data_IF_941356474072
#
_entry.id   IF_941356474072
#
_cell.length_a   1.000
_cell.length_b   1.000
_cell.length_c   1.000
_cell.angle_alpha   90.00
_cell.angle_beta   90.00
_cell.angle_gamma   90.00
#
_symmetry.space_group_name_H-M   'P 1'
#
loop_
_entity.id
_entity.type
_entity.pdbx_description
1 polymer ?
#
# COMPACT_ATOMS: atom_id res chain seq x y z
N UNK A 1 -0.94 -15.68 -35.11
CA UNK A 1 -0.74 -14.60 -33.77
C UNK A 1 -1.69 -13.52 -33.96
N UNK A 2 -3.19 -13.58 -33.31
CA UNK A 2 -3.70 -11.93 -33.39
C UNK A 2 -3.13 -11.38 -32.35
N UNK A 3 -2.10 -10.21 -33.07
CA UNK A 3 -2.12 -8.91 -32.75
C UNK A 3 -3.03 -8.01 -32.23
N UNK A 4 -3.93 -8.50 -30.73
CA UNK A 4 -4.51 -7.34 -30.76
C UNK A 4 -3.98 -6.15 -30.46
N UNK A 5 -4.61 -5.22 -31.17
CA UNK A 5 -4.38 -3.61 -31.30
C UNK A 5 -5.00 -3.18 -30.51
N UNK A 6 -4.50 -2.06 -29.07
CA UNK A 6 -5.18 -1.00 -29.04
C UNK A 6 -6.17 -0.42 -28.99
N UNK A 7 -7.26 -0.15 -29.51
CA UNK A 7 -8.08 0.93 -29.88
C UNK A 7 -7.28 2.12 -29.80
N UNK A 8 -7.05 2.77 -28.19
CA UNK A 8 -6.22 3.52 -28.13
C UNK A 8 -5.28 3.37 -27.05
N UNK A 9 -4.44 4.13 -27.00
CA UNK A 9 -2.85 3.76 -25.62
C UNK A 9 -3.46 3.55 -24.38
N UNK A 10 -4.61 4.42 -23.81
CA UNK A 10 -5.09 4.63 -22.36
C UNK A 10 -5.81 3.37 -22.14
N UNK A 11 -6.31 2.18 -23.36
CA UNK A 11 -6.81 1.21 -22.64
C UNK A 11 -5.88 0.16 -22.27
N UNK A 12 -6.97 -0.83 -21.02
CA UNK A 12 -6.12 -1.52 -20.25
C UNK A 12 -6.86 -2.36 -20.13
N UNK A 13 -6.51 -3.81 -19.69
CA UNK A 13 -7.02 -4.87 -19.87
C UNK A 13 -7.83 -5.43 -18.18
N UNK A 14 -9.06 -5.32 -18.66
CA UNK A 14 -10.06 -5.84 -17.94
C UNK A 14 -10.18 -7.31 -17.49
N UNK A 15 -9.89 -8.10 -18.43
CA UNK A 15 -9.92 -9.68 -18.74
C UNK A 15 -8.69 -10.16 -19.41
N UNK A 16 -8.16 -11.10 -18.51
CA UNK A 16 -6.69 -11.75 -19.45
C UNK A 16 -7.00 -13.38 -19.32
N UNK A 17 -6.65 -13.89 -20.52
CA UNK A 17 -6.66 -15.37 -20.62
C UNK A 17 -5.70 -16.01 -19.70
N UNK A 18 -6.14 -16.96 -19.37
CA UNK A 18 -5.12 -17.88 -18.47
C UNK A 18 -4.11 -18.50 -19.31
N UNK A 19 -3.04 -18.33 -18.72
CA UNK A 19 -1.98 -19.62 -19.09
C UNK A 19 -1.96 -20.57 -17.81
N UNK A 20 -1.13 -21.74 -18.19
CA UNK A 20 -1.30 -23.00 -17.95
C UNK A 20 -0.47 -23.34 -16.03
N UNK A 21 -1.69 -23.36 -15.51
CA UNK A 21 -1.14 -23.45 -13.87
C UNK A 21 -1.63 -22.36 -13.38
N UNK A 22 -2.08 -21.16 -13.90
CA UNK A 22 -3.11 -19.91 -13.23
C UNK A 22 -4.18 -20.38 -12.74
N UNK A 23 -4.80 -19.57 -11.91
CA UNK A 23 -6.25 -19.86 -11.31
C UNK A 23 -7.16 -19.20 -13.00
N UNK A 24 -8.63 -19.80 -13.38
CA UNK A 24 -9.18 -19.27 -14.17
C UNK A 24 -10.71 -19.45 -14.06
N UNK A 25 -11.25 -18.79 -14.61
CA UNK A 25 -12.74 -18.53 -14.84
C UNK A 25 -13.67 -18.75 -15.80
N UNK A 26 -14.53 -18.95 -16.18
CA UNK A 26 -14.77 -18.94 -17.11
C UNK A 26 -15.38 -17.43 -17.52
N UNK A 27 -15.47 -16.90 -18.48
CA UNK A 27 -16.40 -15.62 -19.14
C UNK A 27 -16.55 -15.80 -20.87
N UNK A 28 -17.45 -14.84 -20.74
CA UNK A 28 -17.86 -14.79 -22.49
C UNK A 28 -16.73 -14.60 -24.01
N UNK A 29 -15.51 -14.59 -23.39
CA UNK A 29 -14.14 -14.37 -23.61
C UNK A 29 -13.36 -15.38 -24.08
N UNK A 30 -13.49 -16.69 -23.28
CA UNK A 30 -12.95 -18.05 -23.06
C UNK A 30 -12.50 -18.07 -21.41
N UNK A 31 -11.95 -18.55 -20.97
CA UNK A 31 -11.27 -19.33 -19.86
C UNK A 31 -10.30 -18.06 -19.52
N UNK A 32 -10.77 -17.89 -18.39
CA UNK A 32 -9.37 -16.24 -17.97
C UNK A 32 -8.89 -15.73 -16.98
N UNK A 33 -8.68 -14.54 -16.49
CA UNK A 33 -8.49 -14.32 -14.96
C UNK A 33 -8.60 -12.73 -15.05
N UNK A 34 -9.10 -11.91 -14.07
CA UNK A 34 -9.45 -10.70 -14.31
C UNK A 34 -8.05 -10.03 -14.09
N UNK A 35 -7.72 -8.40 -14.61
CA UNK A 35 -6.87 -7.79 -14.89
C UNK A 35 -6.60 -6.99 -13.59
N UNK A 36 -5.12 -6.34 -13.16
CA UNK A 36 -5.25 -6.21 -11.90
C UNK A 36 -6.20 -5.40 -11.49
N UNK A 37 -6.50 -4.23 -12.44
CA UNK A 37 -7.24 -3.28 -11.92
C UNK A 37 -8.72 -3.28 -10.98
N UNK A 38 -8.81 -4.07 -11.78
CA UNK A 38 -10.46 -4.81 -12.03
C UNK A 38 -11.02 -5.88 -10.58
N UNK A 39 -9.60 -5.84 -9.90
CA UNK A 39 -10.18 -6.70 -8.65
C UNK A 39 -9.87 -5.80 -7.50
N UNK A 40 -9.43 -4.67 -7.61
CA UNK A 40 -9.54 -3.71 -6.52
C UNK A 40 -10.83 -2.69 -6.57
N UNK A 41 -11.54 -2.58 -7.80
CA UNK A 41 -12.29 -1.98 -8.21
C UNK A 41 -13.94 -2.68 -7.55
N UNK A 42 -13.93 -4.34 -8.10
CA UNK A 42 -14.72 -5.56 -7.74
C UNK A 42 -14.80 -5.38 -5.99
N UNK A 43 -13.90 -5.43 -5.46
CA UNK A 43 -13.74 -5.33 -3.94
C UNK A 43 -14.69 -4.23 -2.98
N UNK A 44 -13.61 -3.00 -3.60
CA UNK A 44 -14.46 -1.92 -3.06
C UNK A 44 -15.96 -2.42 -3.23
N UNK A 45 -16.66 -2.49 -4.21
CA UNK A 45 -18.19 -2.77 -5.05
C UNK A 45 -18.53 -3.43 -3.83
N UNK A 46 -18.00 -4.21 -4.03
CA UNK A 46 -18.59 -6.00 -2.48
C UNK A 46 -18.56 -5.15 -1.08
N UNK A 47 -17.06 -4.36 -0.97
CA UNK A 47 -17.28 -3.73 0.31
C UNK A 47 -18.55 -2.61 0.95
N UNK A 48 -17.69 -1.55 -0.22
CA UNK A 48 -18.42 -0.34 0.49
C UNK A 48 -19.61 -0.06 -0.20
N UNK A 49 -19.61 -0.54 -1.30
CA UNK A 49 -20.91 -0.57 -2.33
C UNK A 49 -21.45 0.68 -2.90
N UNK A 50 -22.53 0.73 -3.32
CA UNK A 50 -23.01 1.71 -4.08
C UNK A 50 -23.36 3.06 -3.62
N UNK A 51 -23.49 3.71 -1.93
CA UNK A 51 -23.78 4.79 -1.47
C UNK A 51 -23.18 5.86 -1.37
N UNK A 52 -22.60 5.52 -2.54
CA UNK A 52 -21.93 7.23 -2.34
C UNK A 52 -20.50 7.21 -3.15
N UNK A 53 -19.58 8.12 -3.03
CA UNK A 53 -18.21 8.21 -3.41
C UNK A 53 -17.61 7.84 -2.06
N UNK A 54 -16.22 6.98 -2.37
CA UNK A 54 -15.89 6.88 -1.04
C UNK A 54 -14.85 8.22 -0.67
N UNK A 55 -14.76 8.78 0.64
CA UNK A 55 -14.09 10.05 1.28
C UNK A 55 -12.96 9.64 0.73
N UNK A 56 -12.27 8.88 1.23
CA UNK A 56 -10.35 8.60 1.08
C UNK A 56 -10.02 7.29 0.61
N UNK A 57 -9.38 7.24 -0.93
CA UNK A 57 -8.92 6.04 -1.28
C UNK A 57 -7.20 6.06 -1.49
N UNK A 58 -6.51 4.99 -0.38
CA UNK A 58 -4.82 5.23 -0.11
C UNK A 58 -4.59 4.17 -0.86
N UNK A 59 -3.07 4.68 -0.89
CA UNK A 59 -1.94 3.56 -1.84
C UNK A 59 -0.64 4.31 -1.81
N UNK A 60 0.22 3.97 -2.15
CA UNK A 60 1.47 3.86 -2.71
C UNK A 60 1.46 4.61 -4.02
N UNK A 61 2.36 5.78 -3.93
CA UNK A 61 2.82 6.52 -4.95
C UNK A 61 2.82 6.38 -6.52
N UNK A 62 3.37 4.59 -6.54
CA UNK A 62 3.34 3.96 -7.36
C UNK A 62 1.84 3.90 -8.07
N UNK A 63 0.93 3.56 -7.28
CA UNK A 63 -0.68 3.08 -7.54
C UNK A 63 -1.20 4.20 -7.84
N UNK A 64 -0.71 5.57 -7.78
CA UNK A 64 -1.16 6.88 -8.27
C UNK A 64 -1.92 6.39 -10.19
N UNK A 65 -0.98 6.29 -10.80
CA UNK A 65 -0.70 5.75 -11.88
C UNK A 65 0.11 4.67 -12.56
N UNK A 66 -0.70 3.72 -13.11
CA UNK A 66 -1.68 3.50 -13.67
C UNK A 66 -3.46 3.07 -12.62
N UNK A 67 -2.45 2.52 -11.74
CA UNK A 67 -3.78 1.57 -11.05
C UNK A 67 -5.05 2.40 -10.49
N UNK A 68 -5.10 3.64 -9.79
CA UNK A 68 -5.98 4.24 -9.47
C UNK A 68 -6.70 4.88 -10.33
N UNK A 69 -6.00 5.63 -11.50
CA UNK A 69 -6.72 5.67 -12.64
C UNK A 69 -7.22 5.16 -13.38
N UNK A 70 -6.98 3.64 -13.55
CA UNK A 70 -7.54 2.89 -14.39
C UNK A 70 -9.20 2.17 -12.90
N UNK A 71 -8.92 2.37 -11.85
CA UNK A 71 -9.82 2.23 -11.13
C UNK A 71 -11.25 3.46 -11.14
N UNK A 72 -10.83 4.71 -11.09
CA UNK A 72 -11.64 5.50 -11.54
C UNK A 72 -12.52 5.44 -12.87
N UNK A 73 -11.93 4.79 -14.13
CA UNK A 73 -12.41 4.59 -15.77
C UNK A 73 -13.34 3.43 -15.07
N UNK A 74 -12.99 2.60 -13.96
CA UNK A 74 -13.82 0.78 -14.21
C UNK A 74 -15.15 1.51 -13.48
N UNK A 75 -15.18 2.17 -12.14
CA UNK A 75 -16.31 2.53 -11.13
C UNK A 75 -16.95 3.89 -12.08
N UNK A 76 -16.60 4.74 -12.31
CA UNK A 76 -17.47 5.66 -13.13
C UNK A 76 -18.35 4.92 -14.23
N UNK A 77 -17.66 4.21 -14.81
CA UNK A 77 -18.35 3.20 -15.95
C UNK A 77 -19.72 2.07 -15.48
N UNK A 78 -18.90 1.47 -14.43
CA UNK A 78 -19.84 0.68 -13.33
C UNK A 78 -20.80 1.47 -12.80
N UNK A 79 -21.37 2.38 -12.21
CA UNK A 79 -22.00 2.67 -11.63
C UNK A 79 -22.58 3.92 -12.28
N UNK A 80 -22.38 4.46 -13.27
CA UNK A 80 -22.46 5.90 -14.45
C UNK A 80 -22.34 6.93 -13.75
N UNK A 81 -21.09 7.18 -12.50
CA UNK A 81 -21.49 8.48 -11.90
C UNK A 81 -20.29 8.88 -12.57
N UNK A 82 -20.16 10.18 -11.64
CA UNK A 82 -18.86 11.05 -12.45
C UNK A 82 -17.86 11.16 -11.24
N UNK A 83 -18.26 11.16 -10.31
CA UNK A 83 -17.11 11.20 -8.97
C UNK A 83 -17.50 9.46 -7.80
N UNK A 84 -16.47 9.08 -8.06
CA UNK A 84 -16.46 7.58 -6.97
C UNK A 84 -15.65 7.45 -5.53
N UNK A 85 -14.53 8.93 -5.98
CA UNK A 85 -13.95 8.45 -4.58
C UNK A 85 -13.74 10.42 -4.66
N UNK A 86 -13.71 10.87 -3.05
CA UNK A 86 -13.48 12.19 -3.27
C UNK A 86 -12.09 12.39 -2.95
N UNK A 87 -11.00 12.15 -2.24
CA UNK A 87 -9.80 12.20 -2.09
C UNK A 87 -9.08 10.83 -2.28
N UNK A 88 -7.45 11.27 -2.66
CA UNK A 88 -6.81 10.28 -3.05
C UNK A 88 -5.65 10.73 -2.13
N UNK A 89 -4.84 9.87 -1.18
CA UNK A 89 -3.77 9.76 -0.38
C UNK A 89 -2.76 8.82 -0.78
N UNK A 90 -1.62 9.34 -1.68
CA UNK A 90 -0.51 8.86 -1.97
C UNK A 90 0.89 8.97 -1.10
N UNK A 91 0.99 7.92 -0.40
CA UNK A 91 2.54 7.58 0.56
C UNK A 91 3.37 7.32 -0.32
N UNK A 92 4.84 7.95 -0.03
CA UNK A 92 5.90 7.99 -0.62
C UNK A 92 6.49 6.13 -0.43
N UNK A 93 7.49 5.71 -0.98
CA UNK A 93 7.92 4.82 -0.92
C UNK A 93 8.89 4.56 0.35
N UNK A 94 8.67 2.80 1.07
CA UNK A 94 9.74 2.81 1.56
C UNK A 94 11.13 2.12 1.33
N UNK A 95 11.76 2.79 1.24
CA UNK A 95 13.69 2.43 0.93
C UNK A 95 14.15 2.10 2.20
N UNK A 96 15.25 1.24 1.73
CA UNK A 96 16.21 0.53 2.30
C UNK A 96 17.58 0.65 2.02
N UNK A 97 18.24 1.82 3.31
CA UNK A 97 19.97 1.97 2.66
C UNK A 97 19.81 2.97 1.48
N UNK A 98 18.37 3.66 1.16
CA UNK A 98 18.52 4.72 -0.28
C UNK A 98 17.53 3.92 -1.00
N UNK A 99 17.60 2.93 -1.36
CA UNK A 99 16.53 1.89 -2.68
C UNK A 99 15.22 1.46 -2.28
N UNK A 100 14.43 1.89 -2.64
CA UNK A 100 13.23 1.20 -3.23
C UNK A 100 12.90 -0.55 -2.65
N UNK A 101 12.54 -0.32 -1.55
CA UNK A 101 12.63 -1.91 -0.92
C UNK A 101 11.39 -2.78 -2.18
N UNK A 102 12.03 -3.91 -2.87
CA UNK A 102 11.44 -4.58 -3.90
C UNK A 102 12.03 -6.00 -3.66
N UNK A 103 11.50 -7.16 -3.78
CA UNK A 103 11.71 -8.14 -4.40
C UNK A 103 12.42 -8.60 -5.15
N UNK A 104 12.30 -7.58 -5.99
CA UNK A 104 13.20 -8.06 -7.48
C UNK A 104 14.64 -7.13 -6.88
N UNK A 105 14.48 -6.55 -6.22
CA UNK A 105 16.24 -6.24 -5.72
C UNK A 105 16.75 -7.05 -4.82
N UNK A 106 16.11 -7.86 -3.97
CA UNK A 106 16.48 -8.16 -2.97
C UNK A 106 16.75 -7.64 -2.16
N UNK A 107 16.28 -6.56 -1.25
CA UNK A 107 16.58 -5.83 -0.49
C UNK A 107 15.35 -5.71 0.71
N UNK A 108 14.31 -6.53 0.37
CA UNK A 108 13.34 -7.02 0.94
C UNK A 108 13.66 -7.28 2.56
N UNK A 109 13.12 -6.70 3.59
CA UNK A 109 13.33 -6.67 5.28
C UNK A 109 11.84 -6.86 5.55
N UNK A 110 11.21 -7.94 6.49
CA UNK A 110 10.48 -8.12 7.00
C UNK A 110 10.30 -7.64 8.52
N UNK A 111 8.78 -7.36 8.37
CA UNK A 111 8.67 -6.89 9.62
C UNK A 111 9.41 -7.42 11.04
N UNK A 112 9.23 -8.64 10.95
CA UNK A 112 9.61 -10.44 11.83
C UNK A 112 12.17 -9.41 12.05
N UNK A 113 12.61 -9.55 10.69
CA UNK A 113 13.81 -9.32 10.75
C UNK A 113 13.76 -7.76 11.15
N UNK A 114 12.98 -6.75 10.80
CA UNK A 114 13.39 -5.13 11.37
C UNK A 114 13.08 -5.53 13.00
N UNK A 115 12.66 -6.24 13.20
CA UNK A 115 12.46 -5.95 14.94
C UNK A 115 13.51 -7.06 15.40
N UNK A 116 13.98 -8.03 15.19
CA UNK A 116 15.41 -8.83 15.81
C UNK A 116 16.43 -8.40 15.29
N UNK A 117 16.72 -7.41 14.50
CA UNK A 117 17.95 -7.15 13.64
C UNK A 117 18.33 -8.24 12.15
N UNK A 118 18.49 -7.59 10.88
CA UNK A 118 19.18 -8.43 10.23
C UNK A 118 19.93 -7.54 9.23
N UNK A 119 21.16 -8.08 8.32
CA UNK A 119 22.15 -7.36 8.34
C UNK A 119 22.92 -6.38 8.19
N UNK A 120 23.02 -6.03 9.40
CA UNK A 120 23.83 -5.13 10.15
C UNK A 120 23.08 -4.08 10.24
N UNK A 121 21.56 -4.19 10.35
CA UNK A 121 20.70 -3.20 11.16
C UNK A 121 20.46 -3.76 12.56
N UNK A 122 20.51 -3.15 13.46
CA UNK A 122 19.62 -3.36 14.70
C UNK A 122 18.57 -3.89 15.07
N UNK A 123 17.61 -4.48 15.52
CA UNK A 123 16.78 -4.69 15.76
C UNK A 123 15.87 -3.69 16.75
N UNK A 124 14.87 -3.60 16.25
CA UNK A 124 14.68 -1.84 16.75
C UNK A 124 12.78 -2.48 17.23
N UNK A 125 12.64 -1.31 18.55
CA UNK A 125 11.05 -2.03 19.18
C UNK A 125 10.05 -1.92 18.26
N UNK A 126 8.65 -2.07 18.70
CA UNK A 126 8.03 -2.34 17.68
C UNK A 126 7.53 -0.76 18.07
N UNK A 127 7.32 0.15 19.08
CA UNK A 127 6.91 1.44 19.44
C UNK A 127 8.20 2.79 18.62
N UNK A 128 9.35 2.11 18.51
CA UNK A 128 10.35 3.08 17.89
C UNK A 128 10.09 2.42 16.22
N UNK A 129 9.51 1.65 15.66
CA UNK A 129 9.62 1.28 14.12
C UNK A 129 7.96 1.92 13.94
N UNK A 130 6.90 2.11 14.59
CA UNK A 130 6.22 3.21 14.69
C UNK A 130 6.38 4.55 14.73
N UNK A 131 6.72 5.18 15.42
CA UNK A 131 7.06 6.21 15.30
C UNK A 131 7.94 6.97 14.16
N UNK A 132 9.17 5.87 14.11
CA UNK A 132 9.59 6.28 12.88
C UNK A 132 8.76 6.73 11.28
N UNK A 133 8.18 6.03 11.12
CA UNK A 133 7.09 6.26 9.93
C UNK A 133 6.16 7.43 10.08
N UNK A 134 6.10 8.09 11.68
CA UNK A 134 5.16 9.02 12.18
C UNK A 134 6.61 10.84 11.56
N UNK A 135 7.64 10.15 11.91
CA UNK A 135 9.30 10.98 11.94
C UNK A 135 9.17 12.16 9.98
N UNK A 136 8.02 10.75 9.23
CA UNK A 136 8.37 11.32 7.84
C UNK A 136 7.29 11.35 6.95
N UNK A 137 6.95 12.63 6.07
CA UNK A 137 6.04 12.96 5.62
C UNK A 137 5.24 12.41 4.82
N UNK A 138 4.03 12.09 4.77
CA UNK A 138 3.58 10.82 4.37
C UNK A 138 3.17 10.78 2.90
N UNK A 139 4.33 11.28 2.13
CA UNK A 139 3.55 11.76 0.88
C UNK A 139 5.73 11.97 0.32
N UNK A 140 6.27 11.86 1.15
CA UNK A 140 7.87 11.65 0.77
C UNK A 140 8.63 10.23 1.15
N UNK A 141 9.74 10.11 0.55
CA UNK A 141 10.25 8.57 0.62
C UNK A 141 10.28 8.46 1.97
N UNK A 142 10.51 7.20 2.86
CA UNK A 142 10.59 6.87 4.13
C UNK A 142 12.29 6.01 4.01
N UNK A 143 13.28 6.52 4.44
CA UNK A 143 14.29 5.24 4.38
C UNK A 143 14.63 4.64 5.40
N UNK A 144 14.71 3.23 5.80
CA UNK A 144 14.82 1.98 6.89
C UNK A 144 16.52 2.18 7.03
N UNK A 145 16.79 3.11 8.14
CA UNK A 145 18.00 3.11 8.01
C UNK A 145 18.30 3.18 9.96
N UNK A 146 19.74 3.13 10.38
CA UNK A 146 20.22 3.01 11.40
C UNK A 146 20.10 4.32 11.79
N UNK A 147 20.36 5.77 11.13
CA UNK A 147 20.04 6.95 11.86
C UNK A 147 18.05 7.36 12.47
N UNK A 148 17.51 6.93 11.53
CA UNK A 148 16.32 6.79 11.49
C UNK A 148 15.45 6.20 12.48
N UNK A 149 15.99 5.16 12.96
CA UNK A 149 15.82 4.29 13.84
C UNK A 149 16.52 4.67 15.42
N UNK A 150 17.45 5.26 15.30
CA UNK A 150 18.16 6.44 16.50
C UNK A 150 17.24 7.39 16.49
N UNK A 151 16.98 8.31 15.65
CA UNK A 151 16.21 9.21 15.99
C UNK A 151 14.49 8.74 16.57
N UNK A 152 14.17 7.93 15.84
CA UNK A 152 12.52 7.39 16.12
C UNK A 152 12.62 7.08 18.02
N UNK A 153 14.23 6.20 18.26
CA UNK A 153 14.46 5.62 19.32
C UNK A 153 14.35 7.01 20.56
N UNK A 154 15.05 8.13 20.13
CA UNK A 154 15.21 9.08 20.76
C UNK A 154 13.88 9.65 21.21
N UNK A 155 13.04 9.66 20.01
CA UNK A 155 11.30 10.28 20.63
C UNK A 155 11.20 9.88 22.59
N UNK A 156 11.80 8.41 22.55
CA UNK A 156 11.24 8.00 24.23
C UNK A 156 12.44 8.35 25.07
N UNK A 157 13.61 8.68 24.62
CA UNK A 157 14.09 9.08 26.01
C UNK A 157 13.68 10.31 26.15
N UNK A 158 13.40 10.34 27.00
CA UNK A 158 12.76 12.10 27.85
C UNK A 158 13.73 12.57 29.04
N UNK A 159 14.66 12.89 28.64
CA UNK A 159 15.15 14.20 30.15
C UNK A 159 14.48 13.49 31.68
N UNK A 160 14.54 13.42 32.52
CA UNK A 160 13.78 12.48 33.66
C UNK A 160 12.86 13.94 34.15
N UNK A 161 12.34 14.96 33.15
CA UNK A 161 11.48 15.98 33.45
C UNK A 161 10.28 16.11 32.83
N UNK A 162 9.24 15.26 32.39
CA UNK A 162 8.12 15.79 31.84
C UNK A 162 6.96 14.67 32.70
N UNK A 163 5.58 15.30 32.53
CA UNK A 163 4.60 15.13 33.10
C UNK A 163 4.24 13.54 31.81
N UNK A 164 3.31 12.54 33.42
CA UNK A 164 2.98 11.62 32.39
C UNK A 164 1.95 12.10 31.53
N UNK A 165 2.11 11.53 30.41
CA UNK A 165 0.54 11.14 29.37
C UNK A 165 -0.01 10.09 29.75
N UNK A 166 -1.05 9.94 30.65
CA UNK A 166 -1.70 8.64 31.19
C UNK A 166 -2.25 8.37 30.05
N UNK A 167 -1.83 7.20 29.40
CA UNK A 167 -2.97 6.42 28.45
C UNK A 167 -3.60 5.41 29.66
N UNK A 168 -5.18 6.10 29.59
CA UNK A 168 -5.95 5.10 30.74
C UNK A 168 -5.80 3.52 30.23
N UNK A 169 -5.89 2.82 31.39
CA UNK A 169 -6.63 1.57 31.57
C UNK A 169 -5.93 0.71 31.14
N UNK A 170 -4.94 0.00 31.34
CA UNK A 170 -4.57 -1.48 31.51
C UNK A 170 -3.29 -1.60 32.76
N UNK A 171 -3.95 -1.74 34.04
CA UNK A 171 -3.02 -2.35 34.44
C UNK A 171 -2.85 -3.51 34.62
N UNK A 172 -1.87 -4.28 34.27
CA UNK A 172 -1.68 -5.39 34.60
C UNK A 172 -0.12 -5.40 36.00
N UNK A 173 -1.72 -5.95 36.88
CA UNK A 173 -0.94 -6.40 37.94
C UNK A 173 -0.87 -7.79 38.14
N UNK A 174 0.03 -8.71 38.82
CA UNK A 174 0.64 -9.71 39.04
C UNK A 174 1.76 -10.33 38.08
#
# INVERSE_FOLDING_TARGET
>A
STTFTKRDERDFALWKASKPGEPTWPSPWGAGRPGWHIECSAMIEHTIGHGGPIDIHGGGVDLKFPHHDNELAQQEAFCNCRQTVNYFAHTGHLHIRGLKMSKSLKNFITIRQALEGVDGLEGVRPSTMRIMFCLVQYNAPCDYSDNMCVAASGVFVRPSESPRVCVDGVDAAA
#
